data_IF_051971616711
#
_entry.id   IF_051971616711
#
_cell.length_a   1.000
_cell.length_b   1.000
_cell.length_c   1.000
_cell.angle_alpha   90.00
_cell.angle_beta   90.00
_cell.angle_gamma   90.00
#
_symmetry.space_group_name_H-M   'P 1'
#
loop_
_entity.id
_entity.type
_entity.pdbx_description
1 polymer ?
#
# COMPACT_ATOMS: atom_id res chain seq x y z
N UNK A 1 -60.28 -47.46 -46.47
CA UNK A 1 -60.45 -48.12 -45.61
C UNK A 1 -59.63 -48.61 -44.93
N UNK A 2 -59.36 -47.88 -43.44
CA UNK A 2 -59.10 -48.40 -42.23
C UNK A 2 -58.93 -46.98 -41.28
N UNK A 3 -59.63 -46.47 -41.59
CA UNK A 3 -59.85 -45.05 -40.86
C UNK A 3 -60.82 -45.49 -39.74
N UNK A 4 -60.89 -46.51 -39.35
CA UNK A 4 -62.24 -46.37 -38.56
C UNK A 4 -61.83 -47.76 -37.34
N UNK A 5 -60.85 -47.83 -37.09
CA UNK A 5 -59.45 -48.38 -36.00
C UNK A 5 -59.20 -47.90 -34.83
N UNK A 6 -59.30 -46.11 -35.09
CA UNK A 6 -58.55 -45.80 -33.85
C UNK A 6 -59.29 -45.12 -32.88
N UNK A 7 -61.23 -45.32 -33.09
CA UNK A 7 -62.17 -45.10 -32.28
C UNK A 7 -62.31 -45.49 -30.99
N UNK A 8 -61.78 -47.10 -31.01
CA UNK A 8 -61.88 -48.10 -30.36
C UNK A 8 -61.15 -48.60 -29.13
N UNK A 9 -60.58 -47.37 -29.27
CA UNK A 9 -58.65 -47.77 -28.10
C UNK A 9 -59.36 -46.69 -27.36
N UNK A 10 -59.50 -45.81 -26.91
CA UNK A 10 -60.01 -44.97 -26.53
C UNK A 10 -61.39 -45.09 -25.10
N UNK A 11 -61.85 -46.34 -25.65
CA UNK A 11 -63.29 -46.59 -24.59
C UNK A 11 -63.40 -47.55 -23.43
N UNK A 12 -61.68 -47.70 -23.11
CA UNK A 12 -61.72 -49.09 -22.17
C UNK A 12 -60.48 -49.11 -21.50
N UNK A 13 -60.38 -47.16 -21.21
CA UNK A 13 -59.70 -46.35 -19.92
C UNK A 13 -61.10 -46.64 -19.14
N UNK A 14 -61.19 -47.70 -18.46
CA UNK A 14 -61.97 -47.93 -16.74
C UNK A 14 -60.82 -47.03 -15.96
N UNK A 15 -60.77 -45.95 -15.76
CA UNK A 15 -59.86 -45.35 -14.63
C UNK A 15 -60.26 -45.84 -13.97
N UNK A 16 -59.11 -47.22 -13.25
CA UNK A 16 -59.90 -47.75 -12.11
C UNK A 16 -59.98 -46.67 -11.02
N UNK A 17 -61.29 -46.07 -10.62
CA UNK A 17 -61.74 -45.51 -9.09
C UNK A 17 -61.14 -46.42 -8.30
N UNK A 18 -59.65 -46.05 -7.82
CA UNK A 18 -58.97 -46.67 -6.97
C UNK A 18 -59.98 -46.25 -5.63
N UNK A 19 -60.67 -47.34 -5.01
CA UNK A 19 -61.28 -47.16 -3.93
C UNK A 19 -60.69 -46.08 -3.07
N UNK A 20 -61.10 -45.09 -2.45
CA UNK A 20 -60.99 -43.69 -2.04
C UNK A 20 -61.28 -44.28 -0.81
N UNK A 21 -60.44 -44.75 -0.19
CA UNK A 21 -60.24 -45.31 1.25
C UNK A 21 -60.67 -43.90 2.21
N UNK A 22 -62.07 -43.82 2.67
CA UNK A 22 -61.96 -42.34 3.10
C UNK A 22 -61.37 -42.46 4.71
N UNK A 23 -60.02 -42.20 4.54
CA UNK A 23 -59.54 -41.73 5.67
C UNK A 23 -59.49 -40.84 6.66
N UNK A 24 -61.02 -40.86 7.09
CA UNK A 24 -61.29 -39.34 8.12
C UNK A 24 -61.09 -38.48 7.62
N UNK A 25 -62.03 -37.33 8.79
CA UNK A 25 -61.94 -35.89 8.01
C UNK A 25 -60.57 -34.94 8.05
N UNK A 26 -59.62 -35.89 8.81
CA UNK A 26 -58.39 -35.55 9.65
C UNK A 26 -57.47 -35.85 7.94
N UNK A 27 -57.54 -36.57 6.85
CA UNK A 27 -56.60 -37.42 5.97
C UNK A 27 -57.12 -35.98 5.18
N UNK A 28 -58.64 -35.78 4.86
CA UNK A 28 -59.00 -34.91 3.79
C UNK A 28 -58.90 -33.56 4.39
N UNK A 29 -59.20 -32.94 5.39
CA UNK A 29 -58.58 -32.02 5.99
C UNK A 29 -56.82 -31.34 5.59
N UNK A 30 -55.76 -32.54 5.97
CA UNK A 30 -54.42 -32.40 5.68
C UNK A 30 -54.26 -32.50 3.98
N UNK A 31 -55.05 -33.25 2.80
CA UNK A 31 -54.79 -33.28 1.69
C UNK A 31 -55.41 -32.07 0.95
N UNK A 32 -56.70 -31.44 1.75
CA UNK A 32 -56.60 -29.96 1.50
C UNK A 32 -55.85 -28.96 1.48
N UNK A 33 -55.43 -28.90 2.84
CA UNK A 33 -54.31 -27.87 3.43
C UNK A 33 -53.32 -27.83 2.36
N UNK A 34 -52.29 -29.04 2.19
CA UNK A 34 -51.21 -29.00 1.33
C UNK A 34 -51.21 -29.09 -0.26
N UNK A 35 -52.81 -28.49 -0.61
CA UNK A 35 -52.52 -28.01 -2.52
C UNK A 35 -53.56 -27.05 -1.96
N UNK A 36 -52.80 -25.85 -3.37
CA UNK A 36 -53.12 -24.83 -3.99
C UNK A 36 -53.76 -25.08 -5.22
N UNK A 37 -54.89 -24.25 -5.19
CA UNK A 37 -55.17 -24.08 -7.31
C UNK A 37 -54.25 -22.89 -8.33
N UNK A 38 -54.08 -24.01 -8.63
CA UNK A 38 -53.45 -23.21 -10.06
C UNK A 38 -53.91 -23.71 -11.19
N UNK A 39 -55.19 -22.77 -11.51
CA UNK A 39 -56.13 -22.73 -12.59
C UNK A 39 -57.31 -24.11 -12.09
N UNK A 40 -57.35 -24.78 -13.39
CA UNK A 40 -58.61 -25.68 -12.65
C UNK A 40 -57.75 -26.89 -11.99
N UNK A 41 -56.82 -26.68 -11.59
CA UNK A 41 -56.29 -28.01 -11.33
C UNK A 41 -55.66 -27.93 -9.91
N UNK A 42 -55.59 -29.16 -9.09
CA UNK A 42 -54.69 -28.66 -7.72
C UNK A 42 -53.46 -29.23 -7.78
N UNK A 43 -52.73 -28.33 -7.61
CA UNK A 43 -51.15 -28.93 -7.58
C UNK A 43 -50.55 -28.33 -5.96
N UNK A 44 -49.83 -29.52 -5.43
CA UNK A 44 -49.10 -29.36 -4.12
C UNK A 44 -47.58 -28.44 -4.52
N UNK A 45 -47.77 -27.68 -3.37
CA UNK A 45 -46.74 -26.63 -2.91
C UNK A 45 -45.18 -26.76 -2.61
N UNK A 46 -44.84 -28.26 -2.84
CA UNK A 46 -43.93 -28.96 -2.64
C UNK A 46 -43.88 -30.16 -3.48
N UNK A 47 -42.26 -30.82 -3.78
CA UNK A 47 -42.34 -31.73 -4.69
C UNK A 47 -42.23 -32.87 -2.87
N UNK A 48 -43.51 -33.91 -3.86
CA UNK A 48 -43.48 -35.34 -2.68
C UNK A 48 -42.59 -36.00 -3.66
N UNK A 49 -41.28 -36.58 -2.49
CA UNK A 49 -40.77 -37.50 -3.18
C UNK A 49 -41.59 -39.38 -2.71
N UNK A 50 -40.95 -39.74 -4.02
CA UNK A 50 -41.95 -41.24 -3.79
C UNK A 50 -41.49 -41.81 -2.54
N UNK A 51 -42.76 -41.76 -1.39
CA UNK A 51 -42.01 -42.66 -0.06
C UNK A 51 -41.95 -43.77 -0.60
N UNK A 52 -40.98 -44.67 -0.98
CA UNK A 52 -40.91 -46.19 -0.65
C UNK A 52 -41.43 -47.11 0.48
N UNK A 53 -41.92 -47.80 0.81
CA UNK A 53 -41.99 -48.58 1.95
C UNK A 53 -41.06 -48.92 2.26
N UNK A 54 -40.59 -48.42 2.54
CA UNK A 54 -38.65 -48.14 3.62
C UNK A 54 -39.50 -47.14 4.75
N UNK A 55 -40.52 -46.54 4.55
CA UNK A 55 -40.87 -45.60 5.96
C UNK A 55 -41.58 -46.59 6.67
N UNK A 56 -40.77 -46.54 8.32
CA UNK A 56 -41.20 -47.19 9.14
C UNK A 56 -42.64 -46.32 9.53
N UNK A 57 -43.74 -46.68 9.75
CA UNK A 57 -44.89 -45.91 10.69
C UNK A 57 -44.76 -45.68 11.96
N UNK A 58 -44.35 -44.58 12.22
CA UNK A 58 -45.13 -43.47 13.19
C UNK A 58 -44.21 -41.75 13.03
N UNK A 59 -44.59 -41.58 11.36
CA UNK A 59 -44.15 -40.20 12.21
C UNK A 59 -45.75 -39.02 12.97
N UNK A 60 -45.47 -39.11 14.14
CA UNK A 60 -46.81 -37.92 14.43
C UNK A 60 -45.78 -37.59 16.59
N UNK A 61 -44.96 -38.19 16.49
CA UNK A 61 -43.80 -37.96 17.78
C UNK A 61 -42.64 -37.89 17.06
N UNK A 62 -41.74 -37.19 17.85
CA UNK A 62 -40.24 -36.94 18.11
C UNK A 62 -39.80 -38.45 17.69
N UNK A 63 -39.64 -39.08 16.75
CA UNK A 63 -39.05 -40.53 16.24
C UNK A 63 -37.40 -40.25 16.93
N UNK A 64 -37.24 -40.73 18.01
CA UNK A 64 -35.43 -40.58 18.05
C UNK A 64 -34.72 -41.50 17.68
N UNK A 65 -35.66 -42.10 16.46
CA UNK A 65 -34.40 -43.06 15.99
C UNK A 65 -32.97 -42.72 15.38
N UNK A 66 -31.71 -43.12 16.59
CA UNK A 66 -30.56 -43.11 16.26
C UNK A 66 -30.38 -43.74 15.07
N UNK A 67 -30.66 -43.18 13.51
CA UNK A 67 -30.37 -44.27 12.15
C UNK A 67 -28.54 -44.46 12.68
N UNK A 68 -27.88 -43.32 13.10
CA UNK A 68 -26.28 -43.75 13.22
C UNK A 68 -26.16 -43.70 15.06
N UNK A 69 -25.58 -44.84 15.62
CA UNK A 69 -25.24 -44.56 17.07
C UNK A 69 -24.18 -43.35 17.81
N UNK A 70 -24.55 -42.59 16.71
CA UNK A 70 -23.91 -41.24 16.58
C UNK A 70 -24.26 -39.96 16.12
N UNK A 71 -25.79 -39.44 16.42
CA UNK A 71 -26.44 -38.70 15.85
C UNK A 71 -26.27 -37.22 16.51
N UNK A 72 -25.33 -37.14 17.51
CA UNK A 72 -24.69 -35.82 18.21
C UNK A 72 -25.29 -34.26 17.26
N UNK A 73 -24.65 -34.53 16.06
CA UNK A 73 -25.21 -33.34 15.29
C UNK A 73 -26.76 -32.98 15.16
N UNK A 74 -27.55 -33.61 15.40
CA UNK A 74 -28.72 -33.70 15.39
C UNK A 74 -29.46 -33.74 16.69
N UNK A 75 -28.97 -34.02 17.64
CA UNK A 75 -29.21 -33.42 18.82
C UNK A 75 -29.00 -31.97 19.37
N UNK A 76 -28.12 -31.58 18.93
CA UNK A 76 -27.40 -30.05 18.95
C UNK A 76 -28.25 -29.09 18.22
N UNK A 77 -28.43 -30.01 16.78
CA UNK A 77 -29.07 -28.80 15.93
C UNK A 77 -30.65 -28.14 16.46
N UNK A 78 -31.47 -29.19 16.92
CA UNK A 78 -33.00 -28.85 17.72
C UNK A 78 -32.81 -28.32 19.12
N UNK A 79 -31.63 -27.94 19.77
CA UNK A 79 -31.06 -27.27 20.43
C UNK A 79 -30.62 -25.76 20.25
N UNK A 80 -30.55 -25.56 18.78
CA UNK A 80 -29.81 -24.65 18.15
C UNK A 80 -30.58 -24.20 17.68
N UNK A 81 -31.75 -24.13 17.62
CA UNK A 81 -32.86 -23.20 16.51
C UNK A 81 -33.54 -22.17 16.85
N UNK A 82 -33.49 -21.93 17.83
CA UNK A 82 -34.28 -20.67 18.90
C UNK A 82 -33.31 -19.13 18.47
N UNK A 83 -31.90 -20.03 18.28
CA UNK A 83 -31.19 -18.21 18.47
C UNK A 83 -30.21 -18.40 17.72
N UNK A 84 -31.03 -18.20 16.41
CA UNK A 84 -29.84 -18.47 14.91
C UNK A 84 -29.24 -16.71 14.80
N UNK A 85 -29.67 -15.83 15.40
CA UNK A 85 -29.09 -14.50 15.03
C UNK A 85 -27.77 -14.51 15.89
N UNK A 86 -27.53 -14.88 17.36
CA UNK A 86 -26.43 -14.67 18.08
C UNK A 86 -25.64 -15.59 17.77
N UNK A 87 -25.84 -16.85 17.10
CA UNK A 87 -24.70 -17.95 16.50
C UNK A 87 -24.29 -16.92 15.01
N UNK A 88 -25.28 -16.63 14.42
CA UNK A 88 -24.59 -16.42 13.13
C UNK A 88 -24.00 -14.90 13.61
N UNK A 89 -23.94 -13.83 14.33
CA UNK A 89 -23.12 -12.70 14.61
C UNK A 89 -21.81 -13.04 15.35
N UNK A 90 -21.86 -14.40 15.85
CA UNK A 90 -20.38 -14.86 17.26
C UNK A 90 -19.71 -15.87 15.68
N UNK A 91 -20.35 -16.16 14.54
CA UNK A 91 -19.66 -16.82 13.31
C UNK A 91 -18.92 -16.21 12.29
N UNK A 92 -19.61 -14.43 12.43
CA UNK A 92 -19.01 -13.37 11.60
C UNK A 92 -18.20 -12.74 12.32
N UNK A 93 -18.04 -12.53 13.86
CA UNK A 93 -16.92 -11.99 14.31
C UNK A 93 -16.17 -12.44 14.44
N UNK A 94 -16.20 -14.16 14.93
CA UNK A 94 -14.95 -15.30 14.33
C UNK A 94 -14.04 -14.86 13.43
N UNK A 95 -15.12 -15.26 11.88
CA UNK A 95 -14.04 -14.93 10.39
C UNK A 95 -13.60 -13.42 10.24
N UNK A 96 -14.30 -12.42 10.68
CA UNK A 96 -13.66 -10.91 10.85
C UNK A 96 -12.45 -11.14 11.30
N UNK A 97 -12.45 -11.78 12.42
CA UNK A 97 -11.27 -11.58 13.46
C UNK A 97 -9.66 -12.62 12.83
N UNK A 98 -10.46 -13.71 11.87
CA UNK A 98 -9.29 -14.57 11.70
C UNK A 98 -8.80 -13.53 10.28
N UNK A 99 -10.02 -13.36 9.39
CA UNK A 99 -9.20 -12.57 7.98
C UNK A 99 -8.74 -11.37 8.30
N UNK A 100 -8.72 -10.72 9.46
CA UNK A 100 -8.27 -9.70 10.34
C UNK A 100 -6.81 -10.12 10.57
N UNK A 101 -6.63 -11.09 11.53
CA UNK A 101 -5.32 -11.79 11.80
C UNK A 101 -4.21 -11.94 10.28
N UNK A 102 -4.75 -12.80 9.54
CA UNK A 102 -4.60 -13.12 7.93
C UNK A 102 -4.22 -11.66 7.23
N UNK A 103 -4.52 -10.86 6.85
CA UNK A 103 -4.60 -9.48 6.58
C UNK A 103 -3.12 -8.96 7.35
N UNK A 104 -3.25 -8.74 8.60
CA UNK A 104 -2.22 -8.45 9.61
C UNK A 104 -0.85 -8.85 9.64
N UNK A 105 -1.13 -10.34 8.97
CA UNK A 105 0.05 -11.36 9.06
C UNK A 105 0.57 -10.93 7.48
N UNK A 106 0.06 -10.92 6.75
CA UNK A 106 0.16 -10.27 5.34
C UNK A 106 0.94 -9.19 5.15
N UNK A 107 0.66 -8.34 6.16
CA UNK A 107 1.35 -6.82 5.70
C UNK A 107 2.30 -6.71 6.60
N UNK A 108 2.75 -7.44 7.54
CA UNK A 108 3.87 -7.48 8.01
C UNK A 108 5.18 -8.42 7.44
N UNK A 109 4.38 -9.26 6.94
CA UNK A 109 5.16 -9.87 6.15
C UNK A 109 5.73 -9.18 4.30
N UNK A 110 4.71 -9.01 3.91
CA UNK A 110 5.13 -7.58 2.79
C UNK A 110 6.19 -6.72 2.75
N UNK A 111 5.86 -5.91 4.26
CA UNK A 111 6.78 -5.00 4.86
C UNK A 111 8.02 -5.57 5.00
N UNK A 112 8.22 -7.07 5.80
CA UNK A 112 9.30 -7.23 5.46
C UNK A 112 10.27 -8.10 4.42
N UNK A 113 9.63 -7.98 3.62
CA UNK A 113 10.20 -8.47 2.00
C UNK A 113 10.68 -6.91 1.50
N UNK A 114 9.52 -5.94 1.89
CA UNK A 114 10.26 -4.53 0.95
C UNK A 114 11.22 -4.12 1.41
N UNK A 115 11.16 -3.88 3.26
CA UNK A 115 12.62 -3.87 4.15
C UNK A 115 13.63 -4.55 3.63
N UNK A 116 13.69 -6.12 3.08
CA UNK A 116 15.05 -6.30 3.01
C UNK A 116 15.41 -5.90 1.79
N UNK A 117 14.33 -5.67 0.66
CA UNK A 117 14.75 -5.07 -0.85
C UNK A 117 15.31 -3.75 -0.66
N UNK A 118 14.86 -3.43 0.21
CA UNK A 118 15.29 -1.74 0.59
C UNK A 118 16.69 -1.71 0.79
N UNK A 119 17.24 -2.74 1.31
CA UNK A 119 18.68 -2.73 1.69
C UNK A 119 18.68 -2.72 3.29
N UNK A 120 19.88 -2.87 3.59
CA UNK A 120 20.45 -2.98 5.25
C UNK A 120 21.01 -1.81 5.32
N UNK A 121 21.34 -0.85 6.60
CA UNK A 121 21.81 -0.18 6.77
C UNK A 121 23.00 -0.97 7.06
N UNK A 122 24.62 -0.38 6.17
CA UNK A 122 25.77 -1.13 6.12
C UNK A 122 26.51 -0.30 7.37
N UNK A 123 26.45 1.31 7.23
CA UNK A 123 27.04 2.08 7.82
C UNK A 123 26.25 3.28 8.78
N UNK A 124 26.20 3.37 10.07
CA UNK A 124 25.17 4.44 10.97
C UNK A 124 26.24 5.98 10.21
N UNK A 125 25.33 6.48 9.49
CA UNK A 125 26.00 7.94 8.88
C UNK A 125 26.32 8.84 10.52
N UNK A 126 27.54 9.61 10.15
CA UNK A 126 28.08 10.64 10.77
C UNK A 126 27.28 11.94 10.80
N UNK A 127 27.04 12.15 11.98
CA UNK A 127 26.26 13.13 12.02
C UNK A 127 26.73 14.68 11.94
N UNK A 128 27.46 14.64 12.17
CA UNK A 128 28.43 15.72 11.65
C UNK A 128 29.70 15.80 11.03
N UNK A 129 30.56 16.81 10.82
CA UNK A 129 31.89 16.27 10.34
C UNK A 129 32.62 17.76 10.19
N UNK A 130 33.68 17.81 10.79
CA UNK A 130 34.91 18.52 11.35
C UNK A 130 35.81 18.49 9.66
N UNK A 131 36.12 19.85 9.13
CA UNK A 131 37.35 19.71 8.65
C UNK A 131 37.70 20.87 8.54
N UNK A 132 39.46 20.78 8.74
CA UNK A 132 40.18 21.94 8.51
C UNK A 132 40.26 22.75 7.37
N UNK A 133 39.91 23.82 7.11
CA UNK A 133 40.65 24.65 6.11
C UNK A 133 41.48 25.99 6.33
N UNK A 134 42.32 25.37 7.42
CA UNK A 134 43.25 26.43 7.15
C UNK A 134 44.19 26.49 6.33
N UNK A 135 44.61 25.63 5.77
CA UNK A 135 45.82 24.86 4.57
C UNK A 135 44.56 25.44 2.96
N UNK A 136 43.55 26.10 2.88
CA UNK A 136 42.90 25.91 1.96
C UNK A 136 43.07 27.79 1.52
N UNK A 137 43.57 28.09 0.29
CA UNK A 137 43.93 29.38 0.32
C UNK A 137 42.35 30.45 -0.08
N UNK A 138 42.35 31.73 0.20
CA UNK A 138 41.42 32.34 -0.45
C UNK A 138 40.91 32.28 -2.17
N UNK A 139 40.26 31.88 -2.75
CA UNK A 139 39.51 31.48 -4.26
C UNK A 139 39.55 30.34 -4.70
N UNK A 140 39.86 29.18 -3.73
CA UNK A 140 40.05 27.75 -3.71
C UNK A 140 39.17 26.86 -3.35
N UNK A 141 38.51 25.77 -3.85
CA UNK A 141 37.60 24.98 -3.63
C UNK A 141 38.27 23.71 -3.21
N UNK A 142 37.90 23.02 -1.70
CA UNK A 142 37.98 21.51 -1.39
C UNK A 142 37.19 20.42 -1.85
N UNK A 143 37.26 19.58 -2.42
CA UNK A 143 36.30 18.50 -2.59
C UNK A 143 36.51 17.16 -1.35
N UNK A 144 35.64 17.17 -0.84
CA UNK A 144 35.24 16.27 0.26
C UNK A 144 34.17 14.90 -0.20
N UNK A 145 34.19 13.91 0.96
CA UNK A 145 33.13 12.91 0.87
C UNK A 145 32.44 12.97 2.24
N UNK A 146 31.21 13.32 2.52
CA UNK A 146 30.80 13.02 3.45
C UNK A 146 29.30 12.28 3.31
N UNK A 147 29.35 11.60 4.53
CA UNK A 147 28.00 9.75 3.98
C UNK A 147 27.50 9.19 2.58
N UNK A 148 29.06 9.46 2.04
CA UNK A 148 28.74 8.91 0.61
C UNK A 148 28.90 10.27 -0.62
N UNK A 149 28.25 10.96 0.21
CA UNK A 149 27.62 12.51 -0.99
C UNK A 149 28.83 13.37 -0.96
N UNK A 150 29.95 14.09 -2.30
CA UNK A 150 30.43 14.26 -2.18
C UNK A 150 30.25 16.20 -1.95
N UNK A 151 30.62 16.74 -1.37
CA UNK A 151 30.56 18.37 -0.87
C UNK A 151 31.72 19.17 -1.71
N UNK A 152 31.56 20.22 -1.39
CA UNK A 152 32.38 21.57 -2.05
C UNK A 152 32.29 22.41 -0.79
N UNK A 153 33.42 23.10 -0.52
CA UNK A 153 34.06 23.53 0.66
C UNK A 153 34.99 24.34 -0.03
N UNK A 154 34.16 26.14 -0.24
CA UNK A 154 35.21 26.89 -1.07
C UNK A 154 35.04 27.97 -0.08
N UNK A 155 36.19 28.77 -0.39
CA UNK A 155 36.38 29.79 -0.07
C UNK A 155 36.53 30.79 -0.49
N UNK A 156 35.94 31.98 0.06
CA UNK A 156 35.49 32.82 -1.15
C UNK A 156 36.55 34.19 -0.98
N UNK A 157 37.29 34.88 -1.82
CA UNK A 157 37.58 35.88 -1.68
C UNK A 157 36.48 37.12 -1.61
N UNK A 158 36.90 38.19 -0.85
CA UNK A 158 35.91 39.48 -0.90
C UNK A 158 35.45 39.55 -2.03
N UNK A 159 36.17 39.93 -2.92
CA UNK A 159 36.19 40.35 -4.33
C UNK A 159 35.44 39.50 -5.29
N UNK A 160 35.24 38.87 -4.64
CA UNK A 160 34.38 37.43 -5.41
C UNK A 160 33.42 37.47 -5.05
N UNK A 161 32.86 37.71 -3.79
CA UNK A 161 31.74 38.20 -3.15
C UNK A 161 31.00 39.12 -4.29
N UNK A 162 31.73 40.18 -3.91
CA UNK A 162 31.09 41.55 -4.53
C UNK A 162 31.20 41.24 -5.99
N UNK A 163 31.50 40.45 -6.54
CA UNK A 163 30.96 40.40 -7.68
C UNK A 163 29.91 39.65 -7.97
N UNK A 164 30.24 38.35 -7.40
CA UNK A 164 28.58 37.77 -7.39
C UNK A 164 27.65 38.26 -7.50
N UNK A 165 27.18 39.04 -5.77
CA UNK A 165 26.58 40.13 -5.42
C UNK A 165 26.43 41.19 -6.62
N UNK A 166 26.92 41.61 -6.81
CA UNK A 166 26.72 42.59 -8.38
C UNK A 166 26.19 41.91 -9.42
N UNK A 167 26.38 40.73 -9.60
CA UNK A 167 25.35 40.15 -10.89
C UNK A 167 23.76 40.37 -10.67
N UNK A 168 23.25 40.59 -11.60
CA UNK A 168 21.90 40.49 -11.76
C UNK A 168 20.98 39.19 -11.06
N UNK A 169 19.89 39.58 -10.65
CA UNK A 169 18.83 38.24 -10.10
C UNK A 169 18.01 37.58 -10.99
N UNK A 170 17.82 38.60 -12.32
CA UNK A 170 17.08 38.10 -13.43
C UNK A 170 17.90 36.91 -14.14
N UNK A 171 19.44 36.97 -13.79
CA UNK A 171 19.63 35.82 -14.97
C UNK A 171 19.88 34.34 -13.72
N UNK A 172 19.05 34.63 -12.66
CA UNK A 172 19.23 33.40 -11.94
C UNK A 172 18.15 32.26 -12.61
N UNK A 173 18.23 31.31 -12.63
CA UNK A 173 17.13 29.79 -13.06
C UNK A 173 16.37 29.60 -11.92
N UNK A 174 17.05 29.44 -10.66
CA UNK A 174 16.74 28.83 -9.35
C UNK A 174 16.40 29.83 -8.74
N UNK A 175 15.50 31.15 -8.38
CA UNK A 175 15.31 32.00 -7.66
C UNK A 175 14.81 31.81 -5.89
N UNK A 176 14.97 30.64 -5.81
CA UNK A 176 14.81 29.90 -4.09
C UNK A 176 16.48 30.09 -3.18
N UNK A 177 16.14 30.74 -2.68
CA UNK A 177 17.75 31.82 -1.79
C UNK A 177 17.81 30.93 -0.45
N UNK A 178 18.65 29.76 -0.66
CA UNK A 178 19.65 29.27 0.33
C UNK A 178 21.19 28.83 0.31
N UNK A 179 21.19 29.96 0.27
CA UNK A 179 22.92 29.93 0.84
C UNK A 179 23.82 30.69 2.05
N UNK A 180 24.11 30.30 2.66
CA UNK A 180 24.72 30.72 4.09
C UNK A 180 26.26 31.30 3.28
N UNK A 181 26.85 32.19 3.76
CA UNK A 181 28.11 32.46 3.80
C UNK A 181 28.70 32.85 5.13
N UNK A 182 29.71 31.47 5.41
CA UNK A 182 29.96 32.16 6.93
C UNK A 182 31.70 32.56 6.71
N UNK A 183 31.47 33.25 8.30
CA UNK A 183 32.64 34.26 8.29
C UNK A 183 34.31 33.68 8.34
N UNK A 184 35.11 33.68 7.79
CA UNK A 184 36.58 32.54 7.46
C UNK A 184 37.71 33.89 7.87
N UNK A 185 37.75 34.65 8.55
CA UNK A 185 38.57 36.11 9.16
C UNK A 185 38.50 37.26 7.76
N UNK A 186 39.04 36.77 6.46
CA UNK A 186 39.04 37.72 6.03
C UNK A 186 38.62 37.38 4.75
N UNK A 187 37.95 36.17 4.67
CA UNK A 187 37.19 35.39 3.76
C UNK A 187 35.71 35.13 3.73
N UNK A 188 35.42 34.75 3.08
CA UNK A 188 33.40 33.92 3.28
C UNK A 188 34.13 32.46 3.23
N UNK A 189 33.48 31.67 3.52
CA UNK A 189 32.75 30.16 3.53
C UNK A 189 31.26 29.63 2.77
N UNK A 190 31.75 28.88 1.83
CA UNK A 190 30.60 28.60 1.55
C UNK A 190 30.49 27.04 0.99
N UNK A 191 29.72 26.22 1.84
CA UNK A 191 30.03 24.61 1.72
C UNK A 191 28.10 24.49 1.14
N UNK A 192 28.20 23.13 -0.25
CA UNK A 192 27.70 22.97 -0.89
C UNK A 192 27.69 21.23 -1.46
N UNK A 193 26.58 20.66 -1.39
CA UNK A 193 26.62 19.37 -1.90
C UNK A 193 27.22 19.82 -3.84
N UNK A 194 28.36 18.82 -3.95
CA UNK A 194 28.90 18.53 -5.28
C UNK A 194 27.76 17.75 -6.48
N UNK A 195 26.74 17.70 -5.89
CA UNK A 195 25.65 16.88 -6.69
C UNK A 195 24.93 17.52 -7.54
N UNK A 196 25.28 17.12 -8.97
CA UNK A 196 24.40 18.36 -9.81
C UNK A 196 23.06 17.77 -10.13
N UNK A 197 22.69 18.69 -9.54
CA UNK A 197 20.89 18.56 -9.63
C UNK A 197 19.68 18.30 -10.78
N UNK A 198 20.89 17.86 -11.68
CA UNK A 198 19.88 17.74 -12.96
C UNK A 198 19.68 16.15 -12.94
N UNK A 199 20.96 15.23 -12.84
CA UNK A 199 21.11 13.85 -12.71
C UNK A 199 22.24 13.14 -11.98
N UNK A 200 22.43 14.33 -10.70
CA UNK A 200 23.63 13.91 -9.84
C UNK A 200 25.47 13.28 -10.48
N UNK A 201 25.80 13.62 -11.69
CA UNK A 201 26.75 14.46 -11.73
C UNK A 201 27.66 15.10 -11.28
N UNK A 202 28.86 14.82 -10.97
CA UNK A 202 29.67 15.80 -10.29
C UNK A 202 30.64 17.27 -10.85
N UNK A 203 30.14 18.40 -10.56
CA UNK A 203 30.60 19.77 -11.46
C UNK A 203 32.35 19.79 -11.26
N UNK A 204 32.73 20.28 -12.41
CA UNK A 204 34.22 20.65 -12.41
C UNK A 204 34.48 22.16 -11.56
N UNK A 205 34.90 22.37 -10.52
CA UNK A 205 35.15 23.78 -10.15
C UNK A 205 36.12 24.92 -11.46
N UNK A 206 35.79 26.09 -11.49
CA UNK A 206 37.04 26.71 -12.34
C UNK A 206 36.29 26.98 -13.45
N UNK A 207 35.33 26.25 -14.33
CA UNK A 207 34.95 26.73 -15.57
C UNK A 207 34.15 27.14 -15.70
N UNK A 208 33.56 27.42 -17.11
CA UNK A 208 32.66 28.07 -17.27
C UNK A 208 32.47 29.65 -17.18
N UNK A 209 31.79 30.52 -17.63
CA UNK A 209 31.59 32.03 -17.65
C UNK A 209 31.85 32.64 -16.79
N UNK A 210 31.27 32.10 -15.39
CA UNK A 210 31.32 32.73 -14.07
C UNK A 210 32.76 31.78 -13.13
N UNK A 211 33.75 31.00 -13.74
CA UNK A 211 34.72 30.70 -13.17
C UNK A 211 34.07 29.93 -11.66
N UNK A 212 32.89 28.94 -11.62
CA UNK A 212 31.80 28.46 -10.69
C UNK A 212 32.15 27.24 -10.68
N UNK A 213 31.42 26.30 -11.62
CA UNK A 213 31.48 25.35 -11.57
C UNK A 213 30.38 24.61 -12.70
N UNK A 214 30.74 23.64 -13.73
CA UNK A 214 30.51 23.24 -14.65
C UNK A 214 30.04 21.59 -14.50
N UNK A 215 29.05 21.10 -15.23
CA UNK A 215 28.37 20.03 -15.12
C UNK A 215 29.05 19.62 -16.11
N UNK A 216 29.88 18.57 -16.93
CA UNK A 216 30.24 18.31 -18.64
C UNK A 216 29.51 17.56 -18.61
N UNK A 217 28.45 16.70 -17.88
CA UNK A 217 27.46 15.73 -18.24
C UNK A 217 26.78 15.92 -19.75
N UNK A 218 25.89 17.39 -19.26
CA UNK A 218 25.08 18.28 -20.31
C UNK A 218 25.10 19.63 -20.07
N UNK A 219 26.14 20.20 -19.53
CA UNK A 219 26.77 21.84 -19.71
C UNK A 219 26.05 22.46 -18.81
N UNK A 220 25.66 21.88 -17.47
CA UNK A 220 24.96 23.25 -16.60
C UNK A 220 26.18 23.87 -16.02
N UNK A 221 25.85 25.49 -15.72
CA UNK A 221 27.05 25.91 -15.63
C UNK A 221 26.41 26.90 -14.07
N UNK A 222 27.43 26.68 -13.27
CA UNK A 222 26.94 27.45 -11.77
C UNK A 222 27.92 28.14 -11.48
N UNK A 223 27.04 29.26 -10.99
CA UNK A 223 28.21 30.28 -10.23
C UNK A 223 29.17 29.93 -8.86
N UNK A 224 29.64 31.32 -8.73
CA UNK A 224 31.00 30.53 -7.42
C UNK A 224 30.13 30.14 -5.90
N UNK A 225 28.36 31.25 -5.71
CA UNK A 225 27.99 30.47 -4.90
C UNK A 225 26.68 28.83 -5.21
N UNK A 226 27.04 28.41 -5.96
CA UNK A 226 26.80 27.94 -6.56
C UNK A 226 25.03 27.41 -7.18
N UNK A 227 24.88 28.77 -7.30
CA UNK A 227 23.09 29.15 -8.03
C UNK A 227 23.95 29.05 -9.56
N UNK A 228 22.64 28.08 -10.09
CA UNK A 228 22.65 27.51 -11.58
C UNK A 228 22.72 29.01 -12.19
N UNK A 229 22.98 29.24 -13.68
CA UNK A 229 23.22 30.41 -14.66
C UNK A 229 22.67 29.56 -15.72
N UNK A 230 23.19 28.52 -16.75
CA UNK A 230 22.74 28.11 -17.89
C UNK A 230 22.81 26.24 -17.23
N UNK A 231 21.77 25.98 -18.08
CA UNK A 231 22.00 24.18 -18.49
C UNK A 231 20.44 23.89 -18.45
N UNK A 232 20.81 22.36 -18.41
CA UNK A 232 19.54 21.49 -18.20
C UNK A 232 19.08 21.86 -16.98
N UNK A 233 20.04 21.63 -15.67
CA UNK A 233 19.79 22.04 -14.43
C UNK A 233 18.61 23.58 -14.26
N UNK A 234 17.58 23.11 -13.07
CA UNK A 234 16.82 24.15 -12.65
C UNK A 234 16.64 24.45 -11.32
N UNK A 235 17.79 23.70 -10.36
CA UNK A 235 17.83 23.78 -9.26
C UNK A 235 19.31 24.69 -8.49
N UNK A 236 19.63 25.19 -7.67
CA UNK A 236 21.20 25.24 -7.20
C UNK A 236 20.92 24.38 -6.79
N UNK A 237 22.54 24.05 -6.20
CA UNK A 237 23.02 22.94 -5.90
C UNK A 237 22.68 23.14 -4.11
N UNK A 238 22.27 21.82 -3.54
CA UNK A 238 22.10 22.09 -2.55
C UNK A 238 23.14 22.47 -1.49
N UNK A 239 22.56 23.79 -0.55
CA UNK A 239 23.17 24.31 0.68
C UNK A 239 23.30 23.17 1.43
N UNK A 240 24.39 23.08 1.96
CA UNK A 240 24.85 22.03 3.37
C UNK A 240 24.90 23.08 4.85
N UNK A 241 24.40 23.06 5.73
CA UNK A 241 24.07 23.35 7.15
C UNK A 241 25.96 22.96 7.60
N UNK A 242 26.21 23.93 7.63
CA UNK A 242 27.60 24.54 8.42
C UNK A 242 27.96 25.64 9.23
N UNK A 243 28.96 25.33 10.50
CA UNK A 243 29.11 26.01 11.16
C UNK A 243 30.92 26.53 11.17
N UNK A 244 30.99 27.52 11.54
CA UNK A 244 32.53 27.73 11.54
C UNK A 244 33.07 28.18 13.16
N UNK A 245 34.32 27.48 13.50
CA UNK A 245 34.74 27.10 14.52
C UNK A 245 36.30 28.07 14.58
N UNK A 246 37.48 28.02 15.37
CA UNK A 246 38.44 28.03 15.61
C UNK A 246 38.98 29.40 15.24
N UNK A 247 38.14 30.59 14.82
CA UNK A 247 38.16 31.92 14.26
C UNK A 247 38.09 31.81 12.58
N UNK A 248 37.51 30.99 11.98
CA UNK A 248 37.19 30.51 11.29
C UNK A 248 38.26 29.95 10.31
N UNK A 249 39.05 28.72 10.70
CA UNK A 249 39.87 27.85 9.63
C UNK A 249 39.35 26.32 10.50
N UNK A 250 37.81 25.84 10.60
CA UNK A 250 37.64 24.66 11.15
C UNK A 250 36.26 25.03 10.43
N UNK A 251 35.73 24.48 9.98
CA UNK A 251 34.73 24.01 9.29
C UNK A 251 33.57 22.69 9.81
N UNK A 252 32.53 22.74 10.91
CA UNK A 252 31.76 21.66 11.29
C UNK A 252 30.87 21.88 9.91
N UNK A 253 30.55 20.70 9.46
CA UNK A 253 29.45 20.28 8.40
C UNK A 253 27.98 19.67 9.50
N UNK A 254 27.02 19.80 9.33
CA UNK A 254 26.01 19.35 10.35
C UNK A 254 24.81 18.91 9.64
N UNK A 255 24.16 17.62 9.83
CA UNK A 255 23.35 17.19 9.12
C UNK A 255 22.54 17.58 8.13
N UNK A 256 22.70 17.16 6.89
CA UNK A 256 22.27 18.22 5.57
C UNK A 256 20.79 17.18 6.07
N UNK A 257 19.91 18.18 5.99
CA UNK A 257 18.17 17.60 5.68
C UNK A 257 17.81 17.36 4.71
N UNK A 258 17.67 15.97 4.48
CA UNK A 258 17.34 15.18 2.91
C UNK A 258 15.83 15.52 3.16
N UNK A 259 14.84 16.43 2.84
CA UNK A 259 13.43 16.64 2.76
C UNK A 259 12.58 15.38 2.12
N UNK A 260 13.48 14.53 1.66
CA UNK A 260 12.75 13.19 0.84
C UNK A 260 13.74 11.89 1.69
N UNK A 261 13.93 11.92 2.76
CA UNK A 261 14.86 10.74 3.33
C UNK A 261 13.57 10.00 3.97
N UNK A 262 13.02 8.89 4.07
CA UNK A 262 12.50 8.17 4.78
C UNK A 262 12.84 8.49 6.20
N UNK A 263 12.22 8.50 7.04
CA UNK A 263 12.66 9.10 8.35
C UNK A 263 12.71 7.30 8.85
N UNK A 264 14.19 6.95 9.63
CA UNK A 264 13.89 5.60 10.06
C UNK A 264 12.61 5.04 10.93
N UNK A 265 11.82 5.57 11.26
CA UNK A 265 10.71 5.26 11.97
C UNK A 265 9.60 4.61 11.43
N UNK A 266 10.39 3.71 10.12
CA UNK A 266 9.36 2.98 9.41
C UNK A 266 9.36 1.52 10.52
N UNK A 267 9.87 1.77 11.84
CA UNK A 267 10.21 0.43 12.83
C UNK A 267 9.40 0.71 14.00
N UNK A 268 8.68 1.57 14.98
CA UNK A 268 8.61 1.24 15.93
C UNK A 268 7.10 1.70 16.11
#
# INVERSE_FOLDING_TARGET
>A
MISRQFSNILQKVKLNQASQYNFGVLSEYNNRVNKKLQGTHQVQEKPQFFVTSARPGNFGDHLDFKVNIDNWFDENRVHNEHETDIKRTQIYTLTAVYYGGLLSFARIYALGVIGRLNGWKRYDRDTYLEQDIGELPPGEVMQIVWNGIPVFIRRLTLQEVQAEESLPDATLLDKNVGYVLNDAGNSKVIVTSAVCTHLGCIPIPYLGAYNGYVCICHGSVYDKYARVRQGPALENLPYINNSMYENGTLVCIEEMKYPREPSVAFWV
#
